data_IF_751061321490
#
_entry.id   IF_751061321490
#
_cell.length_a   1.000
_cell.length_b   1.000
_cell.length_c   1.000
_cell.angle_alpha   90.00
_cell.angle_beta   90.00
_cell.angle_gamma   90.00
#
_symmetry.space_group_name_H-M   'P 1'
#
loop_
_entity.id
_entity.type
_entity.pdbx_description
1 polymer ?
#
# COMPACT_ATOMS: atom_id res chain seq x y z
N UNK A 1 1.04 -100.81 -102.05
CA UNK A 1 0.07 -100.26 -103.10
C UNK A 1 -0.39 -98.72 -102.35
N UNK A 2 0.09 -98.20 -103.77
CA UNK A 2 -0.07 -96.74 -103.28
C UNK A 2 -1.19 -95.84 -103.17
N UNK A 3 -0.58 -94.64 -102.41
CA UNK A 3 -1.81 -93.75 -102.88
C UNK A 3 -2.70 -93.19 -101.63
N UNK A 4 -3.37 -92.23 -100.69
CA UNK A 4 -3.40 -90.59 -101.91
C UNK A 4 -3.29 -89.55 -100.70
N UNK A 5 -2.31 -88.82 -100.76
CA UNK A 5 -3.04 -86.83 -100.39
C UNK A 5 -4.12 -86.98 -99.73
N UNK A 6 -4.05 -85.95 -98.68
CA UNK A 6 -4.68 -83.85 -99.18
C UNK A 6 -4.07 -83.95 -97.93
N UNK A 7 -3.05 -82.68 -98.21
CA UNK A 7 -2.95 -81.04 -96.90
C UNK A 7 -3.79 -80.43 -96.85
N UNK A 8 -4.23 -80.34 -95.78
CA UNK A 8 -4.51 -78.33 -95.86
C UNK A 8 -3.97 -77.97 -94.32
N UNK A 9 -3.14 -77.24 -94.91
CA UNK A 9 -2.21 -76.22 -94.62
C UNK A 9 -3.22 -75.53 -93.31
N UNK A 10 -2.27 -75.21 -92.37
CA UNK A 10 -1.87 -73.69 -92.11
C UNK A 10 -2.38 -72.49 -91.64
N UNK A 11 -2.61 -72.22 -90.77
CA UNK A 11 -2.37 -70.99 -90.72
C UNK A 11 -3.25 -69.53 -89.67
N UNK A 12 -3.03 -69.04 -89.00
CA UNK A 12 -2.20 -68.74 -88.18
C UNK A 12 -2.86 -68.03 -86.84
N UNK A 13 -2.06 -68.37 -85.54
CA UNK A 13 -2.07 -66.79 -84.37
C UNK A 13 -3.15 -66.04 -84.10
N UNK A 14 -3.53 -67.52 -83.10
CA UNK A 14 -4.73 -66.92 -82.08
C UNK A 14 -3.92 -66.85 -80.52
N UNK A 15 -2.65 -66.24 -80.37
CA UNK A 15 -2.01 -66.32 -79.57
C UNK A 15 -2.39 -65.71 -77.99
N UNK A 16 -2.32 -66.44 -77.42
CA UNK A 16 -2.75 -66.41 -75.91
C UNK A 16 -4.46 -66.06 -75.73
N UNK A 17 -5.03 -65.31 -76.23
CA UNK A 17 -6.38 -64.43 -75.84
C UNK A 17 -7.68 -65.59 -75.94
N UNK A 18 -7.04 -66.47 -77.19
CA UNK A 18 -8.23 -67.48 -77.00
C UNK A 18 -8.13 -68.53 -76.02
N UNK A 19 -7.14 -68.71 -76.04
CA UNK A 19 -6.75 -69.48 -74.26
C UNK A 19 -7.32 -69.34 -73.12
N UNK A 20 -6.92 -67.68 -72.85
CA UNK A 20 -7.50 -67.23 -72.13
C UNK A 20 -9.45 -66.85 -72.42
N UNK A 21 -9.79 -66.57 -73.08
CA UNK A 21 -11.08 -66.67 -73.50
C UNK A 21 -12.03 -68.06 -73.16
N UNK A 22 -11.33 -69.17 -73.71
CA UNK A 22 -11.67 -70.63 -73.34
C UNK A 22 -11.96 -70.47 -71.73
N UNK A 23 -10.76 -70.34 -70.87
CA UNK A 23 -11.21 -70.24 -69.58
C UNK A 23 -11.91 -69.08 -68.83
N UNK A 24 -11.39 -68.13 -69.17
CA UNK A 24 -12.56 -66.59 -68.47
C UNK A 24 -13.68 -67.13 -68.94
N UNK A 25 -14.25 -67.66 -69.99
CA UNK A 25 -15.68 -67.73 -70.21
C UNK A 25 -16.93 -68.62 -69.38
N UNK A 26 -15.91 -69.67 -69.12
CA UNK A 26 -16.49 -70.94 -67.84
C UNK A 26 -16.25 -70.09 -66.89
N UNK A 27 -15.28 -69.44 -66.27
CA UNK A 27 -14.73 -68.79 -64.91
C UNK A 27 -15.65 -68.02 -64.71
N UNK A 28 -16.32 -66.82 -65.61
CA UNK A 28 -17.02 -65.50 -65.65
C UNK A 28 -18.74 -66.40 -65.27
N UNK A 29 -18.81 -67.16 -65.83
CA UNK A 29 -19.45 -68.13 -66.04
C UNK A 29 -19.95 -68.41 -64.35
N UNK A 30 -19.20 -69.39 -64.06
CA UNK A 30 -19.19 -69.78 -62.54
C UNK A 30 -19.16 -68.78 -61.48
N UNK A 31 -18.83 -67.69 -61.89
CA UNK A 31 -19.50 -66.56 -60.92
C UNK A 31 -20.04 -65.90 -60.93
N UNK A 32 -20.50 -65.88 -62.13
CA UNK A 32 -22.36 -65.36 -62.02
C UNK A 32 -23.30 -67.00 -61.84
N UNK A 33 -22.66 -67.78 -61.66
CA UNK A 33 -23.69 -68.82 -61.05
C UNK A 33 -23.93 -69.45 -59.99
N UNK A 34 -22.16 -68.52 -59.08
CA UNK A 34 -22.05 -68.66 -57.91
C UNK A 34 -22.73 -67.64 -57.42
N UNK A 35 -22.81 -65.91 -58.02
CA UNK A 35 -23.34 -64.84 -57.38
C UNK A 35 -24.70 -65.21 -57.51
N UNK A 36 -25.48 -65.89 -58.47
CA UNK A 36 -26.71 -66.48 -57.94
C UNK A 36 -27.17 -67.10 -57.69
N UNK A 37 -26.36 -67.80 -57.12
CA UNK A 37 -26.71 -69.21 -55.67
C UNK A 37 -26.52 -68.51 -54.56
N UNK A 38 -25.16 -67.23 -54.10
CA UNK A 38 -25.07 -66.80 -53.12
C UNK A 38 -26.74 -65.70 -52.71
N UNK A 39 -27.17 -65.40 -53.79
CA UNK A 39 -28.43 -64.30 -53.44
C UNK A 39 -29.50 -65.72 -52.74
N UNK A 40 -29.37 -66.98 -53.07
CA UNK A 40 -30.51 -68.15 -52.15
C UNK A 40 -29.74 -68.31 -51.07
N UNK A 41 -28.92 -68.30 -50.66
CA UNK A 41 -28.41 -68.62 -49.59
C UNK A 41 -28.68 -67.91 -47.93
N UNK A 42 -29.34 -68.20 -47.47
CA UNK A 42 -29.45 -67.64 -46.12
C UNK A 42 -28.31 -67.27 -45.49
N UNK A 43 -28.86 -65.93 -44.27
CA UNK A 43 -27.89 -65.00 -43.73
C UNK A 43 -26.84 -66.13 -42.92
N UNK A 44 -26.72 -67.22 -42.37
CA UNK A 44 -25.95 -67.74 -41.48
C UNK A 44 -24.53 -68.49 -42.76
N UNK A 45 -25.02 -68.27 -43.69
CA UNK A 45 -23.67 -68.80 -44.88
C UNK A 45 -22.84 -67.92 -45.35
N UNK A 46 -23.81 -66.66 -45.34
CA UNK A 46 -22.81 -65.61 -45.76
C UNK A 46 -21.84 -65.19 -44.33
N UNK A 47 -22.15 -64.86 -43.24
CA UNK A 47 -21.88 -65.09 -41.96
C UNK A 47 -20.02 -66.08 -42.14
N UNK A 48 -20.74 -67.12 -42.10
CA UNK A 48 -18.98 -67.73 -42.37
C UNK A 48 -18.22 -68.04 -43.44
N UNK A 49 -19.00 -67.31 -44.87
CA UNK A 49 -17.97 -66.59 -45.47
C UNK A 49 -16.81 -65.43 -45.22
N UNK A 50 -17.70 -64.07 -45.04
CA UNK A 50 -17.17 -63.10 -43.97
C UNK A 50 -16.14 -63.15 -43.25
N UNK A 51 -16.21 -64.46 -42.32
CA UNK A 51 -14.91 -64.73 -41.74
C UNK A 51 -13.88 -65.77 -42.21
N UNK A 52 -14.38 -66.31 -43.11
CA UNK A 52 -13.19 -66.66 -44.10
C UNK A 52 -12.57 -65.55 -44.65
N UNK A 53 -13.42 -65.06 -45.22
CA UNK A 53 -12.55 -63.83 -46.14
C UNK A 53 -11.95 -62.82 -44.93
N UNK A 54 -11.98 -62.52 -43.79
CA UNK A 54 -11.60 -61.88 -42.70
C UNK A 54 -9.72 -62.14 -42.29
N UNK A 55 -9.96 -63.58 -43.06
CA UNK A 55 -9.04 -64.27 -42.30
C UNK A 55 -7.99 -64.65 -43.55
N UNK A 56 -8.07 -63.80 -44.65
CA UNK A 56 -7.30 -63.76 -45.77
C UNK A 56 -6.35 -62.27 -45.31
N UNK A 57 -5.17 -62.20 -45.46
CA UNK A 57 -4.73 -60.45 -45.35
C UNK A 57 -4.94 -59.54 -46.15
N UNK A 58 -4.66 -60.19 -47.43
CA UNK A 58 -4.80 -59.66 -48.99
C UNK A 58 -6.11 -58.80 -49.38
N UNK A 59 -7.29 -59.00 -48.45
CA UNK A 59 -8.46 -58.60 -48.38
C UNK A 59 -9.10 -58.15 -47.25
N UNK A 60 -8.59 -57.73 -46.29
CA UNK A 60 -9.37 -57.12 -44.95
C UNK A 60 -9.74 -56.09 -45.41
N UNK A 61 -9.24 -55.07 -46.04
CA UNK A 61 -9.40 -53.54 -46.31
C UNK A 61 -10.47 -53.67 -46.99
N UNK A 62 -10.89 -54.36 -47.46
CA UNK A 62 -12.03 -54.31 -48.87
C UNK A 62 -12.91 -54.56 -48.47
N UNK A 63 -13.34 -55.68 -47.06
CA UNK A 63 -14.32 -56.21 -46.68
C UNK A 63 -15.16 -54.82 -46.05
N UNK A 64 -16.32 -54.50 -45.52
CA UNK A 64 -17.17 -54.23 -44.56
C UNK A 64 -17.07 -54.62 -43.12
N UNK A 65 -16.93 -54.22 -42.28
CA UNK A 65 -17.45 -54.35 -40.77
C UNK A 65 -18.10 -55.36 -40.71
N UNK A 66 -17.94 -56.69 -40.22
CA UNK A 66 -18.92 -57.44 -39.32
C UNK A 66 -20.38 -56.81 -38.53
N UNK A 67 -21.21 -57.60 -39.21
CA UNK A 67 -22.23 -56.42 -38.87
C UNK A 67 -22.66 -56.97 -37.41
N UNK A 68 -22.28 -56.24 -36.55
CA UNK A 68 -22.56 -56.22 -35.01
C UNK A 68 -23.56 -57.28 -34.76
N UNK A 69 -23.88 -58.19 -34.33
CA UNK A 69 -24.86 -58.77 -33.86
C UNK A 69 -26.02 -57.53 -32.56
N UNK A 70 -27.07 -57.73 -32.45
CA UNK A 70 -27.85 -56.47 -31.83
C UNK A 70 -27.74 -56.97 -30.43
N UNK A 71 -26.88 -57.72 -30.09
CA UNK A 71 -26.89 -57.90 -28.74
C UNK A 71 -25.12 -57.10 -28.30
N UNK A 72 -23.95 -57.02 -29.34
CA UNK A 72 -23.00 -56.92 -29.17
C UNK A 72 -22.66 -55.08 -29.31
N UNK A 73 -23.84 -54.44 -30.08
CA UNK A 73 -24.26 -53.35 -30.06
C UNK A 73 -25.13 -52.15 -29.06
N UNK A 74 -25.68 -53.29 -28.43
CA UNK A 74 -26.73 -53.36 -27.13
C UNK A 74 -25.75 -53.08 -26.07
N UNK A 75 -24.60 -53.94 -25.88
CA UNK A 75 -23.31 -54.00 -25.18
C UNK A 75 -22.78 -52.95 -24.96
N UNK A 76 -22.50 -52.29 -26.17
CA UNK A 76 -21.59 -51.46 -26.58
C UNK A 76 -21.78 -49.88 -25.78
N UNK A 77 -23.46 -49.77 -26.47
CA UNK A 77 -24.22 -48.66 -26.41
C UNK A 77 -24.52 -48.81 -24.36
N UNK A 78 -24.82 -49.48 -23.71
CA UNK A 78 -24.48 -49.85 -22.50
C UNK A 78 -23.88 -49.21 -21.64
N UNK A 79 -22.11 -50.03 -22.19
CA UNK A 79 -20.88 -49.39 -21.76
C UNK A 79 -20.90 -47.86 -21.84
N UNK A 80 -21.04 -47.42 -23.24
CA UNK A 80 -20.62 -46.11 -23.34
C UNK A 80 -21.70 -45.00 -22.53
N UNK A 81 -23.24 -45.55 -22.21
CA UNK A 81 -23.91 -45.36 -21.12
C UNK A 81 -23.82 -45.18 -19.79
N UNK A 82 -22.57 -45.69 -19.32
CA UNK A 82 -23.01 -46.18 -17.90
C UNK A 82 -21.40 -45.24 -18.00
N UNK A 83 -19.81 -45.41 -18.93
CA UNK A 83 -19.08 -44.55 -18.72
C UNK A 83 -19.54 -42.95 -18.60
N UNK A 84 -20.10 -42.08 -19.55
CA UNK A 84 -20.91 -41.11 -19.45
C UNK A 84 -22.08 -40.95 -18.21
N UNK A 85 -22.43 -42.06 -17.58
CA UNK A 85 -23.03 -41.63 -16.28
C UNK A 85 -22.46 -41.34 -15.39
N UNK A 86 -20.91 -42.33 -14.90
CA UNK A 86 -19.83 -41.93 -14.47
C UNK A 86 -19.21 -40.99 -14.45
N UNK A 87 -19.03 -40.40 -15.68
CA UNK A 87 -18.33 -39.18 -15.46
C UNK A 87 -19.37 -37.96 -14.83
N UNK A 88 -20.76 -37.97 -15.69
CA UNK A 88 -21.49 -37.06 -15.13
C UNK A 88 -21.44 -37.20 -13.41
N UNK A 89 -21.49 -38.30 -12.47
CA UNK A 89 -21.96 -38.50 -11.17
C UNK A 89 -20.58 -37.70 -10.89
N UNK A 90 -19.33 -38.01 -11.24
CA UNK A 90 -18.00 -37.41 -10.93
C UNK A 90 -17.54 -35.68 -10.76
N UNK A 91 -18.44 -35.63 -12.34
CA UNK A 91 -18.42 -34.44 -12.05
C UNK A 91 -19.57 -33.19 -11.43
N UNK A 92 -20.69 -33.92 -11.22
CA UNK A 92 -22.27 -33.71 -10.33
C UNK A 92 -21.28 -33.59 -8.87
N UNK A 93 -20.42 -34.79 -7.88
CA UNK A 93 -19.83 -34.88 -7.08
C UNK A 93 -19.13 -33.44 -6.65
N UNK A 94 -17.84 -33.40 -7.51
CA UNK A 94 -17.12 -32.14 -8.26
C UNK A 94 -17.62 -30.70 -7.70
N UNK A 95 -18.74 -30.40 -8.78
CA UNK A 95 -19.87 -29.26 -8.07
C UNK A 95 -20.57 -29.57 -6.71
N UNK A 96 -20.85 -30.48 -6.40
CA UNK A 96 -21.34 -30.37 -4.67
C UNK A 96 -20.08 -30.13 -4.08
N UNK A 97 -18.91 -30.53 -4.21
CA UNK A 97 -17.55 -30.66 -3.39
C UNK A 97 -17.77 -28.89 -3.38
N UNK A 98 -17.26 -27.87 -4.49
CA UNK A 98 -17.05 -26.55 -4.79
C UNK A 98 -18.16 -25.55 -3.96
N UNK A 99 -19.66 -26.19 -4.20
CA UNK A 99 -20.64 -25.32 -4.06
C UNK A 99 -20.82 -25.48 -1.92
N UNK A 100 -20.56 -26.59 -1.98
CA UNK A 100 -20.59 -26.76 0.37
C UNK A 100 -19.18 -26.15 0.46
N UNK A 101 -17.68 -26.09 -0.42
CA UNK A 101 -16.96 -25.06 0.03
C UNK A 101 -17.26 -23.82 -0.21
N UNK A 102 -17.64 -23.68 -0.96
CA UNK A 102 -18.34 -21.76 -1.00
C UNK A 102 -19.13 -21.28 -0.25
N UNK A 103 -20.14 -22.29 0.17
CA UNK A 103 -21.22 -22.12 1.45
C UNK A 103 -20.83 -21.73 2.42
N UNK A 104 -19.50 -23.05 3.03
CA UNK A 104 -18.99 -22.85 4.01
C UNK A 104 -18.10 -21.41 4.49
N UNK A 105 -17.29 -20.82 3.24
CA UNK A 105 -16.58 -19.11 3.23
C UNK A 105 -17.74 -18.62 3.17
N UNK A 106 -19.00 -18.30 2.58
CA UNK A 106 -19.86 -17.44 2.39
C UNK A 106 -20.17 -17.86 4.11
N UNK A 107 -20.42 -18.65 4.67
CA UNK A 107 -21.23 -18.57 6.32
C UNK A 107 -20.27 -17.94 7.31
N UNK A 108 -18.69 -18.78 7.18
CA UNK A 108 -18.02 -17.87 7.75
C UNK A 108 -17.69 -16.65 7.78
N UNK A 109 -18.06 -16.18 5.88
CA UNK A 109 -17.34 -14.36 6.30
C UNK A 109 -19.08 -13.49 6.69
N UNK A 110 -20.06 -14.30 6.29
CA UNK A 110 -21.02 -13.95 7.30
C UNK A 110 -20.82 -13.92 8.29
N UNK A 111 -20.76 -14.80 9.19
CA UNK A 111 -20.58 -14.92 10.67
C UNK A 111 -19.19 -13.67 11.27
N UNK A 112 -18.62 -13.58 10.46
CA UNK A 112 -17.57 -12.90 10.65
C UNK A 112 -18.36 -11.39 10.37
N UNK A 113 -18.88 -11.18 9.35
CA UNK A 113 -19.61 -9.71 9.19
C UNK A 113 -20.87 -9.04 10.16
N UNK A 114 -21.42 -10.76 10.78
CA UNK A 114 -22.66 -10.41 11.57
C UNK A 114 -21.60 -9.99 13.04
N UNK A 115 -20.72 -10.43 13.01
CA UNK A 115 -19.96 -10.42 14.11
C UNK A 115 -19.57 -8.60 14.63
N UNK A 116 -19.04 -8.45 12.82
CA UNK A 116 -18.16 -6.95 12.86
C UNK A 116 -19.12 -5.87 13.14
N UNK A 117 -20.82 -6.61 12.76
CA UNK A 117 -21.96 -5.58 12.37
C UNK A 117 -22.31 -5.42 14.60
N UNK A 118 -22.61 -6.53 14.83
CA UNK A 118 -22.72 -6.38 16.19
C UNK A 118 -21.91 -5.75 17.27
N UNK A 119 -20.09 -5.63 16.87
CA UNK A 119 -19.63 -4.68 17.66
C UNK A 119 -19.40 -3.41 17.30
N UNK A 120 -19.90 -2.95 16.43
CA UNK A 120 -20.10 -1.46 15.52
C UNK A 120 -21.40 -1.04 16.27
N UNK A 121 -22.35 -1.93 16.14
CA UNK A 121 -23.72 -1.69 16.92
C UNK A 121 -23.38 -1.22 18.41
N UNK A 122 -22.53 -1.96 19.09
CA UNK A 122 -22.48 -1.63 20.57
C UNK A 122 -21.15 -0.81 20.54
N UNK A 123 -20.06 -0.36 19.64
CA UNK A 123 -19.18 1.08 19.58
C UNK A 123 -20.79 2.19 19.79
N UNK A 124 -21.51 2.47 18.44
CA UNK A 124 -22.50 2.97 18.30
C UNK A 124 -23.14 3.51 19.26
N UNK A 125 -23.97 2.38 20.04
CA UNK A 125 -24.61 2.27 21.31
C UNK A 125 -24.12 2.78 22.75
N UNK A 126 -22.39 2.64 23.49
CA UNK A 126 -21.74 2.77 23.54
C UNK A 126 -21.47 4.47 23.15
N UNK A 127 -21.32 4.93 22.04
CA UNK A 127 -20.68 6.17 21.91
C UNK A 127 -22.37 7.05 22.21
N UNK A 128 -23.43 6.71 21.85
CA UNK A 128 -24.78 7.58 21.92
C UNK A 128 -25.14 7.51 23.30
N UNK A 129 -24.78 6.28 24.49
CA UNK A 129 -25.12 6.59 25.60
C UNK A 129 -24.02 7.58 26.07
N UNK A 130 -23.16 6.99 25.99
CA UNK A 130 -22.10 8.48 26.34
C UNK A 130 -22.27 10.33 25.81
N UNK A 131 -22.75 10.01 24.79
CA UNK A 131 -23.12 11.24 24.19
C UNK A 131 -24.69 11.71 25.04
N UNK A 132 -25.75 11.06 25.69
CA UNK A 132 -26.72 10.91 25.80
C UNK A 132 -26.45 11.14 27.39
N UNK A 133 -25.84 10.12 28.12
CA UNK A 133 -25.76 10.85 29.63
C UNK A 133 -25.36 12.01 29.78
N UNK A 134 -24.90 12.90 29.25
CA UNK A 134 -24.53 14.31 29.54
C UNK A 134 -23.00 13.87 30.65
N UNK A 135 -22.72 13.09 31.09
CA UNK A 135 -21.32 12.32 31.72
C UNK A 135 -20.78 12.74 30.99
N UNK A 136 -19.93 14.21 30.69
CA UNK A 136 -18.34 14.58 29.93
C UNK A 136 -17.82 12.92 31.17
N UNK A 137 -16.65 12.75 30.73
CA UNK A 137 -15.95 12.17 31.57
C UNK A 137 -15.01 13.76 32.26
N UNK A 138 -15.28 13.44 33.75
CA UNK A 138 -14.61 14.98 34.71
C UNK A 138 -13.45 15.90 33.79
N UNK A 139 -14.28 16.81 33.51
CA UNK A 139 -13.39 17.58 32.59
C UNK A 139 -12.65 18.40 33.06
N UNK A 140 -11.46 18.23 33.36
CA UNK A 140 -10.17 19.04 33.78
C UNK A 140 -10.98 20.64 33.52
N UNK A 141 -10.77 21.44 34.88
CA UNK A 141 -11.29 23.08 34.58
C UNK A 141 -10.73 23.55 33.36
N UNK A 142 -9.20 22.80 33.33
CA UNK A 142 -8.28 23.30 32.16
C UNK A 142 -8.66 22.78 31.13
N UNK A 143 -9.65 22.14 30.32
CA UNK A 143 -10.17 21.45 29.39
C UNK A 143 -11.36 22.53 28.96
N UNK A 144 -12.40 22.45 30.00
CA UNK A 144 -13.67 23.93 30.09
C UNK A 144 -12.96 24.81 29.66
N UNK A 145 -12.26 25.94 30.12
CA UNK A 145 -11.95 27.01 30.15
C UNK A 145 -11.04 26.56 28.36
N UNK A 146 -10.34 25.93 27.52
CA UNK A 146 -10.13 25.57 26.68
C UNK A 146 -10.95 25.50 25.61
N UNK A 147 -11.95 24.96 26.06
CA UNK A 147 -13.25 24.94 25.20
C UNK A 147 -14.53 26.12 24.93
N UNK A 148 -14.52 27.36 26.69
CA UNK A 148 -15.11 28.11 26.47
C UNK A 148 -14.47 28.96 25.14
N UNK A 149 -12.72 29.13 25.69
CA UNK A 149 -12.06 30.08 24.72
C UNK A 149 -12.15 29.89 23.41
N UNK A 150 -12.31 28.58 22.81
CA UNK A 150 -12.36 28.00 21.56
C UNK A 150 -13.64 28.53 20.81
N UNK A 151 -15.13 28.24 21.90
CA UNK A 151 -16.15 28.74 21.65
C UNK A 151 -16.14 30.41 21.48
N UNK A 152 -15.61 31.12 21.96
CA UNK A 152 -15.73 32.72 21.91
C UNK A 152 -14.58 33.03 20.59
N UNK A 153 -13.75 32.37 20.35
CA UNK A 153 -13.55 32.54 19.26
C UNK A 153 -13.98 31.93 17.86
N UNK A 154 -14.69 30.88 17.94
CA UNK A 154 -15.60 30.54 16.64
C UNK A 154 -16.85 31.06 16.51
N UNK A 155 -17.40 32.08 17.68
CA UNK A 155 -18.64 33.20 17.64
C UNK A 155 -18.22 34.52 16.60
N UNK A 156 -16.63 34.62 17.08
CA UNK A 156 -16.19 36.09 16.32
C UNK A 156 -16.39 35.72 14.82
N UNK A 157 -16.24 36.60 14.37
CA UNK A 157 -15.96 36.18 12.86
C UNK A 157 -14.61 35.94 12.25
N UNK A 158 -14.70 35.03 11.60
CA UNK A 158 -13.37 34.19 10.91
C UNK A 158 -12.02 35.10 10.48
N UNK A 159 -12.72 35.97 9.83
CA UNK A 159 -11.67 37.30 9.18
C UNK A 159 -10.85 38.07 10.78
N UNK A 160 -11.45 37.91 11.77
CA UNK A 160 -11.00 38.85 13.28
C UNK A 160 -10.23 37.34 14.05
N UNK A 161 -11.05 36.88 14.20
CA UNK A 161 -10.45 34.87 14.81
C UNK A 161 -9.16 34.87 14.58
N UNK A 162 -9.00 34.50 12.86
CA UNK A 162 -7.44 33.81 12.52
C UNK A 162 -6.42 35.13 12.39
N UNK A 163 -6.68 35.92 12.70
CA UNK A 163 -5.33 36.92 12.69
C UNK A 163 -4.60 36.93 14.15
N UNK A 164 -5.68 36.99 15.17
CA UNK A 164 -5.57 36.64 16.33
C UNK A 164 -4.89 35.36 16.96
N UNK A 165 -5.42 34.37 16.05
CA UNK A 165 -5.28 32.57 16.29
C UNK A 165 -3.75 32.64 15.68
N UNK A 166 -3.24 33.33 15.02
CA UNK A 166 -1.87 33.43 14.27
C UNK A 166 -1.01 33.86 14.85
N UNK A 167 -1.16 34.99 15.86
CA UNK A 167 -0.63 35.62 16.99
C UNK A 167 -0.08 34.63 18.26
N UNK A 168 -0.89 33.52 18.63
CA UNK A 168 -0.53 32.40 19.40
C UNK A 168 0.12 31.45 19.05
N UNK A 169 1.21 30.69 19.81
CA UNK A 169 1.37 29.43 19.60
C UNK A 169 1.39 28.76 18.82
N UNK A 170 1.66 27.62 17.54
CA UNK A 170 1.41 26.67 16.43
C UNK A 170 0.36 25.40 17.57
N UNK A 171 1.42 25.41 19.16
CA UNK A 171 0.60 24.70 19.35
C UNK A 171 -0.74 25.07 20.13
N UNK A 172 -0.63 25.69 21.02
CA UNK A 172 -1.76 26.64 21.47
C UNK A 172 -3.26 26.46 20.48
N UNK A 173 -2.85 27.14 19.20
CA UNK A 173 -3.91 27.17 18.04
C UNK A 173 -4.25 26.10 18.04
N UNK A 174 -3.55 25.03 17.72
CA UNK A 174 -4.25 23.60 17.43
C UNK A 174 -4.61 23.14 18.62
N UNK A 175 -4.40 23.39 19.82
CA UNK A 175 -5.40 23.15 20.82
C UNK A 175 -6.80 23.54 21.14
N UNK A 176 -6.52 24.72 20.35
CA UNK A 176 -8.03 25.61 20.31
C UNK A 176 -8.87 25.16 19.10
N UNK A 177 -8.60 25.58 17.88
CA UNK A 177 -9.28 24.37 16.65
C UNK A 177 -9.18 23.29 17.25
N UNK A 178 -8.47 22.07 17.82
CA UNK A 178 -9.55 20.79 18.57
C UNK A 178 -10.47 21.02 18.52
N UNK A 179 -10.64 21.86 20.09
CA UNK A 179 -12.33 22.05 20.49
C UNK A 179 -12.99 22.59 19.68
N UNK A 180 -13.10 23.17 18.47
CA UNK A 180 -14.07 23.89 17.63
C UNK A 180 -14.26 22.56 17.16
N UNK A 181 -15.77 23.20 16.25
CA UNK A 181 -16.67 22.28 15.19
C UNK A 181 -15.71 22.53 14.19
N UNK A 182 -15.99 21.47 13.35
CA UNK A 182 -15.30 21.65 12.03
C UNK A 182 -15.77 22.85 11.00
N UNK A 183 -16.79 23.25 10.77
CA UNK A 183 -17.21 24.30 10.14
C UNK A 183 -16.43 25.39 10.60
N UNK A 184 -16.95 25.99 11.78
CA UNK A 184 -15.89 27.38 12.55
C UNK A 184 -14.55 27.18 11.74
N UNK A 185 -14.17 25.86 12.19
CA UNK A 185 -12.22 25.34 12.12
C UNK A 185 -12.08 25.79 10.52
N UNK A 186 -13.03 25.31 9.85
CA UNK A 186 -12.63 25.44 8.07
C UNK A 186 -12.84 26.73 7.97
N UNK A 187 -13.63 27.55 8.46
CA UNK A 187 -14.04 29.13 7.67
C UNK A 187 -12.85 29.53 8.80
N UNK A 188 -11.98 29.83 9.96
CA UNK A 188 -10.80 30.40 10.10
C UNK A 188 -9.67 30.22 9.30
N UNK A 189 -9.74 28.62 9.33
CA UNK A 189 -8.17 28.08 8.68
C UNK A 189 -8.00 28.89 7.15
N UNK A 190 -9.35 28.67 6.19
CA UNK A 190 -9.47 29.99 5.50
C UNK A 190 -8.99 31.01 5.42
N UNK A 191 -9.02 32.05 6.64
CA UNK A 191 -8.67 33.06 6.82
C UNK A 191 -7.31 33.18 7.30
N UNK A 192 -6.44 32.30 7.27
CA UNK A 192 -5.07 32.09 7.97
C UNK A 192 -3.85 32.06 6.72
N UNK A 193 -2.96 32.17 7.28
CA UNK A 193 -1.52 32.14 6.64
C UNK A 193 -1.97 31.05 5.77
N UNK A 194 -1.43 30.71 4.49
CA UNK A 194 -1.86 29.42 3.80
C UNK A 194 -0.49 28.38 4.43
N UNK A 195 0.84 28.94 5.23
CA UNK A 195 1.62 28.22 5.67
C UNK A 195 1.79 27.79 6.68
N UNK A 196 0.82 28.80 8.13
CA UNK A 196 -0.08 28.36 8.92
C UNK A 196 -1.18 27.74 9.36
N UNK A 197 -1.88 27.90 8.19
CA UNK A 197 -2.62 26.64 8.54
C UNK A 197 -2.28 24.84 7.85
N UNK A 198 -1.15 25.08 7.13
CA UNK A 198 -0.56 23.79 6.68
C UNK A 198 -0.26 23.15 7.74
N UNK A 199 0.64 24.19 8.81
CA UNK A 199 1.29 23.65 10.21
C UNK A 199 0.33 23.30 11.00
N UNK A 200 -0.59 23.70 11.33
CA UNK A 200 -1.68 23.46 12.54
C UNK A 200 -2.74 22.55 11.32
N UNK A 201 -2.81 22.22 10.19
CA UNK A 201 -3.56 20.69 9.85
C UNK A 201 -2.30 19.85 10.35
N UNK A 202 -1.18 19.83 9.81
CA UNK A 202 0.00 18.28 10.33
C UNK A 202 -0.61 18.33 11.83
N UNK A 203 -0.39 19.09 12.40
CA UNK A 203 -0.12 19.08 13.91
C UNK A 203 -1.73 18.59 14.61
N UNK A 204 -2.75 19.00 13.82
CA UNK A 204 -4.11 18.70 14.45
C UNK A 204 -4.37 16.90 13.88
N UNK A 205 -3.47 16.55 12.62
CA UNK A 205 -3.67 14.60 12.22
C UNK A 205 -2.70 14.06 13.04
N UNK A 206 -1.16 14.65 14.02
CA UNK A 206 -0.43 13.98 14.58
C UNK A 206 -0.67 13.76 15.85
N UNK A 207 -1.92 14.94 16.16
CA UNK A 207 -2.05 14.69 17.60
C UNK A 207 -2.91 13.46 18.19
N UNK A 208 -2.28 12.75 19.15
CA UNK A 208 -2.52 11.46 19.79
C UNK A 208 -3.84 12.05 20.84
N UNK A 209 -3.65 12.58 21.80
CA UNK A 209 -4.10 13.00 22.70
C UNK A 209 -3.90 14.39 23.21
N UNK A 210 -5.27 14.61 23.92
CA UNK A 210 -6.10 15.90 24.63
C UNK A 210 -5.46 16.62 25.50
N UNK A 211 -4.58 15.56 26.55
CA UNK A 211 -3.50 16.03 27.56
C UNK A 211 -2.17 16.57 26.98
N UNK A 212 -1.81 15.92 25.66
CA UNK A 212 -0.27 15.63 25.42
C UNK A 212 -0.59 17.18 24.46
N UNK A 213 -1.62 17.66 23.90
CA UNK A 213 -1.74 18.75 23.12
C UNK A 213 -1.46 19.93 23.91
N UNK A 214 -2.34 19.49 25.15
CA UNK A 214 -2.06 20.82 26.18
C UNK A 214 -0.95 20.83 26.94
N UNK A 215 -0.24 20.01 27.29
CA UNK A 215 1.63 19.81 27.82
C UNK A 215 2.28 20.87 26.68
N UNK A 216 1.94 20.53 25.13
CA UNK A 216 2.97 20.99 24.67
C UNK A 216 2.42 22.06 24.38
N UNK A 217 1.42 23.13 24.32
CA UNK A 217 1.20 23.74 24.03
C UNK A 217 1.26 24.80 25.26
N UNK A 218 1.65 24.80 26.52
CA UNK A 218 2.40 25.37 27.72
C UNK A 218 3.49 25.17 27.75
N UNK A 219 4.28 23.87 27.32
CA UNK A 219 5.87 24.51 27.30
C UNK A 219 5.97 25.43 25.75
N UNK A 220 5.15 25.44 24.45
CA UNK A 220 5.38 26.42 23.95
C UNK A 220 5.41 27.71 24.25
N UNK A 221 4.38 28.29 24.70
CA UNK A 221 4.39 29.10 25.62
C UNK A 221 5.45 29.75 26.84
N UNK A 222 5.39 28.35 27.08
CA UNK A 222 6.71 29.03 28.29
C UNK A 222 7.96 29.46 27.47
N UNK A 223 8.58 28.51 26.26
CA UNK A 223 9.72 28.51 25.49
C UNK A 223 9.67 30.21 24.83
N UNK A 224 8.21 30.72 24.09
CA UNK A 224 7.69 32.20 23.75
C UNK A 224 8.00 33.19 24.74
N UNK A 225 7.49 32.86 25.98
CA UNK A 225 7.49 33.41 26.96
C UNK A 225 9.18 34.06 27.52
N UNK A 226 10.18 33.25 27.62
CA UNK A 226 11.64 33.11 27.71
C UNK A 226 12.15 33.68 26.12
N UNK A 227 11.86 33.47 25.61
CA UNK A 227 12.67 34.34 23.87
C UNK A 227 12.15 35.80 23.88
N UNK A 228 10.81 36.13 24.34
CA UNK A 228 10.14 37.77 24.59
C UNK A 228 11.29 37.97 25.86
N UNK A 229 11.47 37.05 26.89
CA UNK A 229 11.49 38.17 27.78
C UNK A 229 13.38 38.06 27.63
N UNK A 230 13.93 37.66 27.04
CA UNK A 230 15.22 37.63 26.58
C UNK A 230 15.02 39.08 25.35
N UNK A 231 14.51 38.97 24.52
CA UNK A 231 14.57 39.94 23.55
C UNK A 231 14.38 41.53 23.94
N UNK A 232 13.58 41.48 25.25
CA UNK A 232 13.33 42.50 26.16
C UNK A 232 14.60 42.98 26.59
N UNK A 233 15.18 42.10 27.19
CA UNK A 233 16.41 42.54 28.00
C UNK A 233 17.57 43.18 26.97
N UNK A 234 17.54 42.86 25.64
CA UNK A 234 18.56 43.53 24.88
C UNK A 234 18.37 45.01 24.35
N UNK A 235 17.11 45.71 24.19
CA UNK A 235 17.23 47.00 23.82
C UNK A 235 17.09 48.28 25.26
N UNK A 236 17.81 48.07 26.41
CA UNK A 236 18.25 48.62 27.48
C UNK A 236 19.59 49.12 27.29
N UNK A 237 20.28 48.15 27.33
CA UNK A 237 21.68 48.21 27.67
C UNK A 237 22.55 47.70 26.35
N UNK A 238 23.83 47.49 26.47
CA UNK A 238 24.58 46.98 25.79
C UNK A 238 24.83 45.26 26.46
N UNK A 239 24.60 44.30 25.22
CA UNK A 239 24.52 42.41 26.39
C UNK A 239 25.66 42.61 26.37
N UNK A 240 26.16 41.12 27.60
CA UNK A 240 27.85 40.95 27.46
C UNK A 240 27.92 40.44 26.18
N UNK A 241 28.05 40.10 25.58
CA UNK A 241 28.20 39.69 23.92
C UNK A 241 28.62 40.71 23.65
N UNK A 242 28.02 41.94 23.31
CA UNK A 242 28.24 43.18 23.13
C UNK A 242 29.31 43.94 23.52
N UNK A 243 28.85 44.11 24.72
CA UNK A 243 30.57 44.39 25.85
C UNK A 243 31.62 44.01 25.20
N UNK A 244 31.61 41.93 25.39
CA UNK A 244 33.07 41.52 25.47
C UNK A 244 33.29 42.17 23.98
N UNK A 245 32.87 42.22 23.07
CA UNK A 245 33.08 42.42 21.53
C UNK A 245 33.58 43.66 21.21
N UNK A 246 32.81 44.68 22.09
CA UNK A 246 33.33 46.06 21.53
C UNK A 246 35.01 46.49 22.56
N UNK A 247 35.00 45.68 23.48
CA UNK A 247 36.07 46.12 24.52
C UNK A 247 37.74 44.95 23.71
N UNK A 248 37.00 43.83 23.07
CA UNK A 248 37.78 42.83 22.41
C UNK A 248 38.14 43.56 21.33
N UNK A 249 37.58 44.49 20.53
CA UNK A 249 38.00 44.80 18.79
C UNK A 249 38.77 45.81 18.74
N UNK A 250 38.23 46.92 20.66
CA UNK A 250 39.42 47.82 20.59
C UNK A 250 41.17 47.20 21.37
N UNK A 251 41.92 48.65 20.75
CA UNK A 251 43.20 48.94 20.83
C UNK A 251 43.41 48.55 22.64
N UNK A 252 44.19 47.51 23.79
CA UNK A 252 44.10 47.42 24.79
C UNK A 252 44.79 48.89 25.36
N UNK A 253 45.17 49.64 24.75
CA UNK A 253 45.98 51.22 25.55
C UNK A 253 44.57 51.91 25.20
N UNK A 254 43.32 52.15 24.21
CA UNK A 254 42.85 52.68 24.56
C UNK A 254 40.76 52.59 25.35
N UNK A 255 41.21 51.05 25.27
CA UNK A 255 40.05 50.77 26.25
C UNK A 255 40.82 50.96 27.67
N UNK A 256 42.25 50.63 27.99
CA UNK A 256 42.14 51.15 29.52
C UNK A 256 42.01 52.26 29.82
N UNK A 257 42.53 53.00 29.21
CA UNK A 257 42.16 55.19 29.57
C UNK A 257 40.47 55.15 29.38
N UNK A 258 40.10 54.91 28.51
CA UNK A 258 38.40 54.71 28.73
C UNK A 258 38.07 54.17 29.88
N UNK A 259 38.63 53.34 30.65
CA UNK A 259 38.16 52.54 31.39
C UNK A 259 38.76 52.73 32.73
N UNK A 260 40.04 53.38 32.67
CA UNK A 260 40.36 54.59 33.92
C UNK A 260 39.02 55.77 34.41
N UNK A 261 39.34 56.46 32.82
CA UNK A 261 38.36 57.41 33.25
C UNK A 261 36.83 56.95 33.41
N UNK A 262 36.04 55.74 33.01
CA UNK A 262 35.05 55.32 33.60
C UNK A 262 35.26 54.97 35.02
N UNK A 263 36.20 54.55 35.86
CA UNK A 263 36.31 54.42 37.37
C UNK A 263 36.52 55.68 38.02
N UNK A 264 37.00 56.89 37.16
CA UNK A 264 36.97 58.05 38.18
C UNK A 264 35.01 58.54 37.90
N UNK A 265 34.36 57.93 37.10
CA UNK A 265 32.75 58.14 37.11
C UNK A 265 32.16 57.52 37.83
N UNK A 266 32.11 56.26 37.54
CA UNK A 266 31.68 55.15 38.00
C UNK A 266 32.23 53.67 37.86
N UNK A 267 32.99 53.71 39.45
CA UNK A 267 33.94 51.91 39.41
C UNK A 267 33.11 50.99 39.27
N UNK A 268 31.39 51.01 39.67
CA UNK A 268 31.00 50.06 39.37
C UNK A 268 30.54 49.42 38.10
N UNK A 269 30.35 50.48 36.87
CA UNK A 269 30.44 50.21 35.13
C UNK A 269 31.70 49.61 35.34
N UNK A 270 32.68 50.07 35.51
CA UNK A 270 33.99 49.32 35.64
C UNK A 270 34.03 48.20 35.79
N UNK A 271 33.89 47.76 36.72
CA UNK A 271 34.40 46.55 37.05
C UNK A 271 33.21 45.38 36.48
N UNK A 272 31.79 45.94 36.08
CA UNK A 272 30.70 45.02 35.23
C UNK A 272 31.60 44.85 34.03
N UNK A 273 32.16 45.71 33.55
CA UNK A 273 32.40 45.36 32.04
C UNK A 273 34.07 44.48 32.02
N UNK A 274 34.85 44.79 32.79
CA UNK A 274 36.45 44.01 33.47
C UNK A 274 35.73 42.96 33.64
N UNK A 275 34.46 42.43 34.59
CA UNK A 275 33.76 40.87 34.78
C UNK A 275 33.58 40.21 33.57
N UNK A 276 33.23 41.25 32.19
CA UNK A 276 32.08 40.67 31.14
C UNK A 276 33.06 40.45 30.22
N UNK A 277 33.91 40.98 29.91
CA UNK A 277 35.06 40.63 28.68
C UNK A 277 35.96 39.61 29.18
N UNK A 278 36.06 39.06 28.09
CA UNK A 278 37.02 37.73 28.22
C UNK A 278 38.21 37.93 29.27
N UNK A 279 38.69 36.22 29.79
CA UNK A 279 40.18 36.49 30.35
C UNK A 279 41.63 37.24 29.72
N UNK A 280 41.15 37.21 28.25
CA UNK A 280 42.77 37.38 27.90
C UNK A 280 42.46 38.94 27.59
N UNK A 281 41.47 39.75 27.11
CA UNK A 281 41.33 41.28 26.61
C UNK A 281 41.19 41.53 28.17
N UNK A 282 40.54 40.86 29.01
CA UNK A 282 40.46 41.31 30.09
C UNK A 282 42.50 41.68 31.01
N UNK A 283 43.18 40.51 30.75
CA UNK A 283 44.23 40.66 31.05
C UNK A 283 45.40 42.07 30.08
N UNK A 284 45.38 41.97 28.65
CA UNK A 284 45.69 42.92 28.31
C UNK A 284 45.32 44.25 28.45
N UNK A 285 44.27 44.41 28.82
CA UNK A 285 43.56 45.63 29.26
C UNK A 285 43.86 46.58 30.77
N UNK A 286 43.70 45.19 31.16
CA UNK A 286 44.42 45.73 33.06
C UNK A 286 46.54 46.21 32.92
N UNK A 287 47.07 45.07 32.11
CA UNK A 287 48.18 45.38 31.95
C UNK A 287 48.45 46.94 31.33
N UNK A 288 47.70 47.15 30.05
CA UNK A 288 47.47 48.58 29.57
C UNK A 288 47.34 49.99 30.44
N UNK A 289 46.69 49.55 32.04
CA UNK A 289 46.21 50.12 32.67
C UNK A 289 47.15 50.17 33.83
N UNK A 290 47.86 49.05 33.80
CA UNK A 290 49.36 48.80 35.31
C UNK A 290 50.56 49.96 34.12
N UNK A 291 50.72 49.95 33.10
CA UNK A 291 51.16 51.16 32.30
C UNK A 291 51.63 51.98 32.17
N UNK A 292 50.02 52.17 32.46
CA UNK A 292 49.38 54.01 32.67
C UNK A 292 49.80 54.88 33.99
N UNK A 293 49.24 53.80 35.11
CA UNK A 293 48.80 54.25 36.59
C UNK A 293 48.81 52.79 37.23
N UNK A 294 50.02 52.47 37.62
CA UNK A 294 50.26 51.05 38.21
C UNK A 294 49.29 50.54 39.84
N UNK A 295 49.30 52.04 40.27
CA UNK A 295 48.23 52.69 41.79
C UNK A 295 46.96 52.04 41.63
N UNK A 296 46.44 52.72 40.60
CA UNK A 296 44.97 52.40 39.97
C UNK A 296 44.55 51.32 39.85
N UNK A 297 45.71 50.57 38.88
CA UNK A 297 45.73 49.53 38.18
C UNK A 297 45.41 48.34 39.17
N UNK A 298 46.14 48.11 40.07
CA UNK A 298 46.43 47.48 41.50
C UNK A 298 45.36 47.73 42.14
N UNK A 299 44.67 49.24 42.76
CA UNK A 299 43.29 48.80 42.70
C UNK A 299 42.16 48.64 42.35
N UNK A 300 41.77 48.70 40.97
CA UNK A 300 40.49 47.73 40.09
C UNK A 300 40.49 46.83 40.27
N UNK A 301 42.19 45.72 40.23
CA UNK A 301 42.47 44.64 40.51
C UNK A 301 41.92 44.04 41.79
N UNK A 302 42.11 44.60 43.01
CA UNK A 302 41.67 44.30 44.11
C UNK A 302 40.42 44.34 44.37
N UNK A 303 39.85 45.34 43.54
CA UNK A 303 38.26 45.53 43.92
C UNK A 303 37.35 44.00 43.00
N UNK A 304 38.16 43.68 41.84
CA UNK A 304 37.83 42.81 41.03
C UNK A 304 37.61 41.58 41.53
N UNK A 305 38.89 41.13 42.76
CA UNK A 305 39.00 39.98 43.16
C UNK A 305 37.98 40.15 44.45
N UNK A 306 37.56 41.08 45.22
CA UNK A 306 37.23 41.24 46.13
C UNK A 306 35.78 41.60 46.04
N UNK A 307 34.94 41.31 44.95
CA UNK A 307 33.40 41.35 45.01
C UNK A 307 32.55 39.81 45.35
N UNK A 308 32.55 40.12 46.74
CA UNK A 308 31.84 39.83 47.63
C UNK A 308 31.12 40.97 48.38
#
# INVERSE_FOLDING_TARGET
>A
MSRKDMPLDKEESSGGFERILLILVPAIFTIVLLGALAVFFRADVRDGLIDVANKIPIVKNWVPDPVLTPEEQKLKEAKQQEESAEATIVELKKQLAEREETLNEVTEQKATQENKVKELETQIDSMQSTAASGEAPEEDAYTMQIRELSKLYADMSPSKAAPIMQNLTLEEMVLMLSQMKSSNRVAILQKMDPKTAADATMMLKDAETSEDMAIAALQSRVKKNETEAAQKKTSDNLDKNQLNQTFAGMTPANAAELLMQTYKISPAKTMTILNTVDDATRSRILNAMSSKDAELAAKILNRLMGSK
#
